data_IF_253801853110
#
_entry.id   IF_253801853110
#
_cell.length_a   1.000
_cell.length_b   1.000
_cell.length_c   1.000
_cell.angle_alpha   90.00
_cell.angle_beta   90.00
_cell.angle_gamma   90.00
#
_symmetry.space_group_name_H-M   'P 1'
#
loop_
_entity.id
_entity.type
_entity.pdbx_description
1 polymer ?
#
# COMPACT_ATOMS: atom_id res chain seq x y z
N UNK A 1 -7.68 12.24 1.78
CA UNK A 1 -6.52 12.36 2.62
C UNK A 1 -7.40 14.33 2.89
N UNK A 2 -7.29 15.23 1.91
CA UNK A 2 -7.28 16.09 1.83
C UNK A 2 -8.72 16.92 2.24
N UNK A 3 -9.71 15.76 2.14
CA UNK A 3 -11.11 16.26 2.37
C UNK A 3 -11.36 16.16 4.58
N UNK A 4 -10.40 15.48 4.88
CA UNK A 4 -10.27 15.53 6.05
C UNK A 4 -8.83 16.09 6.81
N UNK A 5 -8.68 17.27 6.20
CA UNK A 5 -7.24 17.80 5.84
C UNK A 5 -5.96 17.12 7.02
N UNK A 6 -6.19 16.01 6.46
CA UNK A 6 -4.85 15.01 6.93
C UNK A 6 -3.63 15.12 5.70
N UNK A 7 -2.65 15.71 6.61
CA UNK A 7 -1.68 15.75 5.33
C UNK A 7 -0.80 14.68 5.17
N UNK A 8 -1.01 14.08 6.09
CA UNK A 8 0.49 12.67 5.98
C UNK A 8 -0.13 11.74 7.19
N UNK A 9 -0.43 10.19 7.01
CA UNK A 9 -0.73 9.24 7.57
C UNK A 9 0.25 7.99 8.10
N UNK A 10 -0.04 7.30 8.79
CA UNK A 10 0.27 5.96 9.09
C UNK A 10 -0.60 4.74 8.37
N UNK A 11 -0.45 4.14 7.27
CA UNK A 11 -1.32 2.94 6.27
C UNK A 11 -1.33 1.94 6.36
N UNK A 12 -2.35 0.73 7.28
CA UNK A 12 -2.31 -0.34 7.02
C UNK A 12 -2.57 -0.73 5.90
N UNK A 13 -1.84 -1.71 5.28
CA UNK A 13 -3.09 -2.15 4.02
C UNK A 13 -2.79 -4.06 4.43
N UNK A 14 -4.53 -4.41 4.24
CA UNK A 14 -4.50 -5.85 4.59
C UNK A 14 -5.12 -6.85 3.89
N UNK A 15 -4.58 -7.85 3.23
CA UNK A 15 -4.84 -8.62 2.21
C UNK A 15 -4.78 -8.27 0.92
N UNK A 16 -5.60 -7.83 0.16
CA UNK A 16 -5.46 -7.01 -1.10
C UNK A 16 -5.36 -5.76 -1.16
N UNK A 17 -6.05 -5.46 0.16
CA UNK A 17 -5.52 -3.27 0.87
C UNK A 17 -4.09 -3.65 0.55
N UNK A 18 -3.14 -4.44 0.78
CA UNK A 18 -1.61 -4.15 1.17
C UNK A 18 -1.32 -3.76 -0.36
N UNK A 19 -1.59 -4.69 -1.25
CA UNK A 19 -1.17 -3.81 -2.80
C UNK A 19 -1.72 -2.57 -3.27
N UNK A 20 -3.18 -2.38 -2.80
CA UNK A 20 -3.30 -0.66 -3.11
C UNK A 20 -2.82 0.41 -2.29
N UNK A 21 -2.32 -0.18 -1.00
CA UNK A 21 -1.44 0.47 -0.27
C UNK A 21 -0.23 1.00 -0.31
N UNK A 22 0.30 -0.69 -1.14
CA UNK A 22 1.50 -0.22 -2.23
C UNK A 22 1.81 0.90 -2.91
N UNK A 23 0.65 0.68 -3.71
CA UNK A 23 0.47 1.85 -4.61
C UNK A 23 0.35 3.05 -4.48
N UNK A 24 -0.55 3.33 -3.28
CA UNK A 24 -1.01 4.45 -2.70
C UNK A 24 0.55 5.48 -2.61
N UNK A 25 1.68 4.54 -2.01
CA UNK A 25 2.69 4.58 -1.61
C UNK A 25 3.27 5.66 -2.53
N UNK A 26 3.97 4.60 -3.71
CA UNK A 26 4.26 4.97 -5.04
C UNK A 26 3.90 6.07 -5.51
N UNK A 27 2.78 6.45 -5.49
CA UNK A 27 2.00 7.20 -6.38
C UNK A 27 2.17 9.19 -5.41
N UNK A 28 1.60 8.73 -4.11
CA UNK A 28 1.89 9.83 -3.29
C UNK A 28 2.72 9.41 -1.85
N UNK A 29 3.99 9.79 -2.12
CA UNK A 29 4.90 8.98 -0.71
C UNK A 29 4.90 10.36 0.43
N UNK A 30 4.78 11.38 -0.14
CA UNK A 30 4.40 12.79 0.78
C UNK A 30 3.30 12.65 1.83
N UNK A 31 2.14 11.85 1.32
CA UNK A 31 0.96 11.28 1.77
C UNK A 31 1.06 10.15 3.28
N UNK A 32 2.24 9.44 3.27
CA UNK A 32 2.34 8.23 3.89
C UNK A 32 3.17 8.32 4.80
N UNK A 33 3.20 8.37 6.27
CA UNK A 33 4.23 8.24 6.89
C UNK A 33 5.17 7.41 7.40
N UNK A 34 4.05 6.02 7.06
CA UNK A 34 4.16 4.62 7.49
C UNK A 34 3.40 3.78 6.77
N UNK A 35 4.05 2.93 6.06
CA UNK A 35 3.01 1.62 5.26
C UNK A 35 3.25 0.45 6.05
N UNK A 36 2.11 -0.29 7.00
CA UNK A 36 2.18 -1.28 7.30
C UNK A 36 1.17 -2.23 6.54
N UNK A 37 1.94 -3.30 6.27
CA UNK A 37 1.83 -4.54 5.09
C UNK A 37 1.02 -5.81 6.22
N UNK A 38 0.01 -6.44 6.29
CA UNK A 38 -0.69 -7.44 6.91
C UNK A 38 -1.09 -8.37 5.93
N UNK A 39 -1.13 -9.39 6.09
CA UNK A 39 -1.64 -11.03 5.93
C UNK A 39 -1.66 -10.48 4.10
N UNK A 40 -0.60 -9.92 3.39
CA UNK A 40 -0.72 -9.66 1.85
C UNK A 40 0.24 -9.88 1.48
N UNK A 41 0.54 -9.87 -0.08
CA UNK A 41 1.36 -9.95 -0.89
C UNK A 41 1.78 -8.99 -1.26
N UNK A 42 3.19 -8.73 -1.82
CA UNK A 42 3.70 -7.90 -2.81
C UNK A 42 3.98 -8.11 -4.44
N UNK A 43 3.37 -7.60 -5.45
CA UNK A 43 3.16 -8.20 -6.40
C UNK A 43 2.21 -9.10 -7.54
N UNK A 44 1.92 -9.59 -8.09
CA UNK A 44 0.69 -10.50 -8.57
C UNK A 44 0.90 -11.84 -8.20
N UNK A 45 0.25 -12.44 -8.16
CA UNK A 45 -0.05 -14.30 -8.25
C UNK A 45 0.00 -14.55 -9.66
N UNK A 46 1.05 -14.90 -9.59
CA UNK A 46 1.78 -15.30 -10.81
C UNK A 46 1.26 -17.14 -10.86
N UNK A 47 1.34 -17.46 -11.57
CA UNK A 47 1.58 -18.98 -12.01
C UNK A 47 3.22 -18.69 -12.29
N UNK A 48 4.18 -19.28 -11.26
CA UNK A 48 4.87 -19.70 -11.00
C UNK A 48 5.96 -20.41 -12.82
N UNK A 49 6.07 -19.70 -13.46
CA UNK A 49 6.89 -20.37 -14.44
C UNK A 49 8.04 -18.77 -14.74
N UNK A 50 9.26 -18.69 -14.32
CA UNK A 50 10.17 -18.14 -14.34
C UNK A 50 10.28 -16.80 -13.29
N UNK A 51 11.45 -17.03 -12.01
CA UNK A 51 12.64 -16.42 -11.80
C UNK A 51 13.78 -17.56 -11.11
#
# INVERSE_FOLDING_TARGET
MDALVIFKAHVLGISMGGMIAQELVLNYPEKVEKLVLCSTISGCIGNDHTR
#
